data_IF_417562783183
#
_entry.id   IF_417562783183
#
_cell.length_a   1.000
_cell.length_b   1.000
_cell.length_c   1.000
_cell.angle_alpha   90.00
_cell.angle_beta   90.00
_cell.angle_gamma   90.00
#
_symmetry.space_group_name_H-M   'P 1'
#
loop_
_entity.id
_entity.type
_entity.pdbx_description
1 polymer ?
#
# COMPACT_ATOMS: atom_id res chain seq x y z
N UNK A 1 10.67 -58.20 -49.62
CA UNK A 1 11.76 -58.13 -48.17
C UNK A 1 10.87 -57.51 -47.33
N UNK A 2 10.81 -58.01 -45.93
CA UNK A 2 10.17 -57.23 -44.94
C UNK A 2 8.80 -57.36 -44.64
N UNK A 3 8.04 -57.77 -43.25
CA UNK A 3 7.13 -57.95 -43.27
C UNK A 3 6.75 -57.29 -41.51
N UNK A 4 5.11 -56.97 -41.45
CA UNK A 4 4.81 -56.85 -40.14
C UNK A 4 5.22 -54.91 -39.42
N UNK A 5 4.54 -54.32 -38.39
CA UNK A 5 3.28 -54.83 -37.47
C UNK A 5 2.04 -53.28 -37.85
N UNK A 6 1.07 -54.25 -37.34
CA UNK A 6 0.08 -53.34 -36.73
C UNK A 6 0.07 -52.87 -35.31
N UNK A 7 -0.60 -51.63 -35.16
CA UNK A 7 -1.32 -50.92 -34.22
C UNK A 7 -2.43 -49.58 -34.08
N UNK A 8 -3.82 -50.34 -33.86
CA UNK A 8 -4.44 -49.92 -32.37
C UNK A 8 -4.12 -48.45 -32.25
N UNK A 9 -5.70 -48.02 -32.35
CA UNK A 9 -6.50 -46.91 -31.37
C UNK A 9 -5.92 -46.34 -30.51
N UNK A 10 -6.06 -45.16 -30.83
CA UNK A 10 -6.48 -44.16 -29.50
C UNK A 10 -7.17 -43.11 -29.62
N UNK A 11 -8.66 -42.83 -29.05
CA UNK A 11 -8.60 -41.86 -29.31
C UNK A 11 -8.75 -40.89 -27.90
N UNK A 12 -8.30 -39.67 -28.71
CA UNK A 12 -7.84 -38.82 -27.68
C UNK A 12 -9.07 -37.71 -27.31
N UNK A 13 -9.89 -37.38 -26.18
CA UNK A 13 -10.66 -36.65 -25.93
C UNK A 13 -9.62 -35.35 -25.51
N UNK A 14 -10.61 -34.64 -26.39
CA UNK A 14 -10.50 -32.94 -26.14
C UNK A 14 -10.82 -32.83 -24.72
N UNK A 15 -10.50 -32.49 -23.48
CA UNK A 15 -10.61 -32.10 -22.49
C UNK A 15 -10.31 -30.61 -22.45
N UNK A 16 -10.72 -29.31 -22.62
CA UNK A 16 -10.97 -28.34 -22.74
C UNK A 16 -11.20 -27.74 -21.16
N UNK A 17 -10.25 -27.98 -20.31
CA UNK A 17 -10.25 -27.27 -19.17
C UNK A 17 -10.20 -25.78 -19.47
N UNK A 18 -11.18 -25.62 -19.26
CA UNK A 18 -11.52 -23.81 -18.99
C UNK A 18 -10.89 -23.31 -17.50
N UNK A 19 -10.62 -22.46 -17.60
CA UNK A 19 -9.61 -22.35 -16.07
C UNK A 19 -8.84 -20.93 -16.47
N UNK A 20 -9.33 -19.90 -16.96
CA UNK A 20 -8.46 -18.29 -16.43
C UNK A 20 -8.63 -18.14 -15.47
N UNK A 21 -7.83 -18.49 -14.35
CA UNK A 21 -7.31 -17.99 -13.26
C UNK A 21 -6.55 -16.88 -13.89
N UNK A 22 -7.31 -15.82 -13.47
CA UNK A 22 -7.04 -14.25 -13.10
C UNK A 22 -6.16 -14.64 -11.74
N UNK A 23 -5.08 -14.57 -12.27
CA UNK A 23 -3.80 -13.77 -11.37
C UNK A 23 -4.47 -12.63 -11.00
N UNK A 24 -4.56 -12.45 -10.01
CA UNK A 24 -4.80 -10.95 -9.04
C UNK A 24 -3.16 -10.43 -9.03
N UNK A 25 -2.53 -9.38 -9.17
CA UNK A 25 -1.67 -8.69 -8.87
C UNK A 25 -1.28 -9.50 -7.88
N UNK A 26 0.19 -10.49 -8.15
CA UNK A 26 1.01 -10.91 -6.73
C UNK A 26 1.67 -10.02 -5.98
N UNK A 27 0.81 -9.87 -4.98
CA UNK A 27 1.35 -9.25 -3.52
C UNK A 27 2.18 -9.37 -3.64
N UNK A 28 3.83 -9.35 -3.53
CA UNK A 28 4.91 -9.47 -2.58
C UNK A 28 4.52 -9.65 -1.48
N UNK A 29 4.51 -11.28 -0.70
CA UNK A 29 4.06 -11.12 0.86
C UNK A 29 5.67 -11.11 1.40
N UNK A 30 5.48 -10.77 2.66
CA UNK A 30 6.66 -10.68 3.74
C UNK A 30 7.07 -12.06 3.98
N UNK A 31 8.27 -11.93 3.85
CA UNK A 31 8.62 -13.01 3.75
C UNK A 31 8.88 -14.05 5.75
N UNK A 32 8.98 -15.41 6.37
CA UNK A 32 8.86 -15.84 6.89
C UNK A 32 10.20 -15.45 7.65
N UNK A 33 10.62 -15.15 9.16
CA UNK A 33 11.75 -14.65 9.62
C UNK A 33 13.05 -15.74 9.15
N UNK A 34 13.84 -15.77 8.97
CA UNK A 34 15.18 -16.62 8.74
C UNK A 34 16.63 -16.44 9.73
N UNK A 35 16.65 -16.97 10.88
CA UNK A 35 18.21 -17.30 11.65
C UNK A 35 18.91 -16.98 10.57
N UNK A 36 20.03 -15.71 10.92
CA UNK A 36 21.56 -16.01 9.58
C UNK A 36 22.70 -15.82 10.34
N UNK A 37 23.47 -16.53 10.14
CA UNK A 37 25.13 -16.40 10.44
C UNK A 37 25.72 -15.46 9.64
N UNK A 38 26.59 -14.78 10.40
CA UNK A 38 27.29 -13.42 10.06
C UNK A 38 28.91 -13.39 11.33
N UNK A 39 30.01 -12.91 10.87
CA UNK A 39 30.71 -13.14 11.23
C UNK A 39 30.92 -11.75 12.12
N UNK A 40 31.55 -12.35 13.58
CA UNK A 40 31.43 -11.52 14.45
C UNK A 40 32.53 -11.12 15.31
N UNK A 41 33.18 -9.96 15.63
CA UNK A 41 34.66 -9.81 16.81
C UNK A 41 33.94 -9.14 17.81
N UNK A 42 34.33 -9.85 18.84
CA UNK A 42 33.94 -9.46 20.29
C UNK A 42 35.15 -9.21 20.86
N UNK A 43 34.79 -8.45 21.59
CA UNK A 43 35.88 -7.71 22.62
C UNK A 43 35.87 -8.14 24.06
N UNK A 44 36.42 -9.09 24.58
CA UNK A 44 36.02 -9.60 25.94
C UNK A 44 36.40 -8.55 27.20
N UNK A 45 35.99 -8.73 28.21
CA UNK A 45 36.42 -7.28 29.19
C UNK A 45 37.78 -7.47 29.89
N UNK A 46 38.44 -6.31 29.96
CA UNK A 46 39.94 -6.60 30.05
C UNK A 46 40.64 -7.15 30.99
N UNK A 47 39.87 -7.18 31.91
CA UNK A 47 39.71 -8.21 33.23
C UNK A 47 39.96 -9.51 32.99
N UNK A 48 39.75 -10.09 31.82
CA UNK A 48 39.72 -11.61 31.69
C UNK A 48 40.75 -11.65 31.02
N UNK A 49 41.22 -10.42 30.22
CA UNK A 49 43.00 -11.04 29.97
C UNK A 49 43.13 -11.70 29.08
N UNK A 50 42.11 -12.23 28.09
CA UNK A 50 41.61 -12.87 26.90
C UNK A 50 42.45 -11.53 25.48
N UNK A 51 42.55 -12.37 24.39
CA UNK A 51 42.21 -11.96 23.16
C UNK A 51 41.24 -11.74 23.05
N UNK A 52 41.23 -10.63 21.97
CA UNK A 52 39.52 -10.74 21.07
C UNK A 52 39.11 -11.92 20.33
N UNK A 53 37.67 -12.13 20.49
CA UNK A 53 37.50 -13.48 19.43
C UNK A 53 36.65 -13.01 18.41
N UNK A 54 36.96 -13.67 17.71
CA UNK A 54 36.65 -13.91 16.34
C UNK A 54 35.89 -15.10 15.68
N UNK A 55 34.55 -14.88 15.64
CA UNK A 55 33.26 -16.27 15.59
C UNK A 55 32.75 -15.93 14.51
N UNK A 56 31.41 -16.64 14.66
CA UNK A 56 29.95 -16.58 13.74
C UNK A 56 28.79 -16.48 15.34
N UNK A 57 28.43 -15.69 15.22
CA UNK A 57 27.09 -15.75 15.42
C UNK A 57 25.68 -15.70 14.57
N UNK A 58 25.02 -16.25 15.19
CA UNK A 58 23.57 -16.67 14.65
C UNK A 58 22.70 -15.95 15.49
N UNK A 59 21.58 -15.80 13.95
CA UNK A 59 20.45 -14.62 14.75
C UNK A 59 19.44 -14.82 14.02
N UNK A 60 18.29 -14.34 14.26
CA UNK A 60 17.13 -14.23 14.09
C UNK A 60 16.22 -12.72 14.80
N UNK A 61 15.68 -12.05 13.67
CA UNK A 61 14.79 -10.80 13.41
C UNK A 61 13.21 -11.29 13.26
N UNK A 62 12.67 -11.35 14.46
CA UNK A 62 10.95 -11.33 13.85
C UNK A 62 10.27 -9.47 14.12
N UNK A 63 9.67 -9.37 14.17
CA UNK A 63 8.09 -8.25 13.57
C UNK A 63 7.15 -8.70 14.61
N UNK A 64 6.42 -7.40 15.07
CA UNK A 64 4.59 -7.75 15.09
C UNK A 64 4.08 -7.81 13.98
N UNK A 65 4.36 -6.47 13.30
CA UNK A 65 3.67 -6.46 12.23
C UNK A 65 4.13 -6.23 10.73
N UNK A 66 4.14 -7.91 9.71
CA UNK A 66 4.96 -8.08 8.89
C UNK A 66 4.32 -6.90 7.60
N UNK A 67 3.49 -6.47 7.22
CA UNK A 67 2.74 -5.72 6.76
C UNK A 67 2.01 -3.80 7.02
N UNK A 68 2.78 -3.24 8.05
CA UNK A 68 2.71 -2.12 8.16
C UNK A 68 2.56 -0.90 6.91
N UNK A 69 1.79 0.01 7.32
CA UNK A 69 1.31 1.14 6.96
C UNK A 69 2.54 2.32 7.21
N UNK A 70 2.79 3.34 6.24
CA UNK A 70 3.38 4.92 6.78
C UNK A 70 3.20 5.10 7.44
N UNK A 71 3.06 5.30 8.66
CA UNK A 71 3.30 5.98 10.13
C UNK A 71 2.51 4.81 11.20
N UNK A 72 2.83 3.71 10.97
CA UNK A 72 2.70 2.78 11.95
C UNK A 72 4.10 2.22 12.77
N UNK A 73 4.03 1.97 14.02
CA UNK A 73 5.05 1.61 14.97
C UNK A 73 5.01 0.15 15.11
N UNK A 74 6.11 -0.56 14.16
CA UNK A 74 6.50 -1.78 14.50
C UNK A 74 7.67 -2.11 15.76
N UNK A 75 7.36 -2.99 16.13
CA UNK A 75 8.60 -3.71 17.16
C UNK A 75 9.11 -4.89 16.60
N UNK A 76 10.36 -4.34 16.37
CA UNK A 76 11.27 -5.66 16.07
C UNK A 76 11.49 -6.39 17.43
N UNK A 77 11.90 -7.76 17.32
CA UNK A 77 12.36 -8.35 18.53
C UNK A 77 13.64 -9.34 17.61
N UNK A 78 15.42 -8.78 18.41
CA UNK A 78 16.21 -9.04 17.69
C UNK A 78 16.86 -10.14 18.35
N UNK A 79 16.52 -11.66 18.09
CA UNK A 79 17.19 -12.75 19.21
C UNK A 79 18.45 -13.52 18.81
N UNK A 80 19.28 -12.91 19.16
CA UNK A 80 20.78 -14.16 19.32
C UNK A 80 20.57 -15.37 19.84
N UNK A 81 20.59 -16.19 18.77
CA UNK A 81 20.53 -17.88 19.03
C UNK A 81 21.97 -18.15 19.48
N UNK A 82 22.99 -17.84 18.72
CA UNK A 82 24.09 -18.65 19.00
C UNK A 82 25.38 -16.85 19.21
N UNK A 83 25.59 -16.61 20.22
CA UNK A 83 26.49 -15.48 20.21
C UNK A 83 28.00 -16.40 20.03
N UNK A 84 29.09 -15.41 19.07
CA UNK A 84 30.18 -15.75 18.94
C UNK A 84 31.62 -15.83 20.22
N UNK A 85 30.38 -14.94 20.83
CA UNK A 85 31.27 -15.44 22.57
C UNK A 85 30.95 -15.78 23.44
N UNK A 86 31.91 -16.31 24.61
CA UNK A 86 31.50 -17.50 25.41
C UNK A 86 32.07 -16.79 26.79
N UNK A 87 31.72 -17.26 27.93
CA UNK A 87 32.06 -16.36 29.23
C UNK A 87 33.62 -16.92 29.56
N UNK A 88 34.37 -15.88 29.34
CA UNK A 88 35.72 -15.48 29.56
C UNK A 88 36.53 -16.45 30.43
N UNK A 89 36.13 -16.29 31.79
CA UNK A 89 36.08 -16.84 33.08
C UNK A 89 36.14 -18.55 33.23
N UNK A 90 36.35 -19.03 34.35
CA UNK A 90 36.76 -20.54 34.84
C UNK A 90 35.62 -20.36 36.06
N UNK A 91 34.97 -19.43 36.26
CA UNK A 91 33.51 -19.02 37.20
C UNK A 91 33.00 -18.93 36.36
N UNK A 92 31.78 -19.44 37.26
CA UNK A 92 30.03 -19.66 36.83
C UNK A 92 29.56 -18.22 37.32
N UNK A 93 28.80 -17.63 36.11
CA UNK A 93 28.49 -16.16 36.37
C UNK A 93 26.77 -17.09 36.47
N UNK A 94 26.16 -16.30 37.42
CA UNK A 94 24.64 -16.52 38.15
C UNK A 94 23.77 -15.92 36.99
N UNK A 95 22.57 -16.83 37.31
CA UNK A 95 21.66 -16.24 36.56
C UNK A 95 21.08 -14.45 36.70
N UNK A 96 20.55 -14.15 35.97
CA UNK A 96 20.06 -12.59 35.65
C UNK A 96 20.99 -11.48 35.95
N UNK A 97 21.92 -11.74 35.29
CA UNK A 97 22.98 -10.63 35.60
C UNK A 97 23.51 -9.93 34.30
N UNK A 98 23.06 -10.82 32.52
CA UNK A 98 23.01 -10.40 31.49
C UNK A 98 21.92 -9.35 31.09
N UNK A 99 22.65 -8.32 30.67
CA UNK A 99 21.50 -7.36 29.60
C UNK A 99 21.82 -6.95 28.71
N UNK A 100 21.85 -7.84 27.87
CA UNK A 100 21.91 -7.35 26.26
C UNK A 100 21.20 -6.22 25.78
N UNK A 101 22.42 -5.21 24.82
CA UNK A 101 21.91 -4.37 23.83
C UNK A 101 22.36 -4.42 22.51
N UNK A 102 22.05 -4.30 21.16
CA UNK A 102 22.15 -4.14 20.13
C UNK A 102 21.43 -3.20 19.11
N UNK A 103 21.41 -3.55 17.76
CA UNK A 103 21.15 -2.47 16.62
C UNK A 103 20.69 -3.61 15.89
N UNK A 104 19.85 -3.08 15.08
CA UNK A 104 18.73 -3.96 13.82
C UNK A 104 19.01 -3.03 12.90
N UNK A 105 20.33 -3.24 11.00
CA UNK A 105 19.88 -2.20 10.28
C UNK A 105 19.07 -2.25 9.75
N UNK A 106 17.83 -0.86 9.10
CA UNK A 106 16.79 -1.08 8.39
C UNK A 106 17.56 -0.52 7.00
N UNK A 107 17.16 -1.56 5.71
CA UNK A 107 17.40 -0.85 4.57
C UNK A 107 16.09 -1.13 3.69
N UNK A 108 16.17 -0.73 2.27
CA UNK A 108 15.34 -0.55 1.22
C UNK A 108 14.59 0.95 0.85
N UNK A 109 13.01 0.40 1.49
CA UNK A 109 11.91 1.79 1.27
C UNK A 109 12.57 2.86 2.28
N UNK A 110 12.90 2.75 3.35
CA UNK A 110 13.56 3.38 4.51
C UNK A 110 14.87 3.03 4.94
N UNK A 111 15.50 3.91 5.67
CA UNK A 111 17.03 3.30 6.09
C UNK A 111 17.20 4.07 7.48
N UNK A 112 18.25 3.32 7.99
CA UNK A 112 18.32 3.74 9.63
C UNK A 112 18.93 2.53 10.53
N UNK A 113 19.00 3.11 11.79
CA UNK A 113 19.68 2.12 12.95
C UNK A 113 18.53 1.68 13.96
N UNK A 114 17.78 0.05 14.38
CA UNK A 114 16.90 0.25 15.51
C UNK A 114 17.67 -0.11 16.79
N UNK A 115 17.67 0.42 17.17
CA UNK A 115 18.73 0.10 19.02
C UNK A 115 17.33 -0.54 19.65
N UNK A 116 17.62 -1.65 20.29
CA UNK A 116 16.71 -2.87 20.74
C UNK A 116 17.81 -3.49 22.25
N UNK A 117 16.87 -3.49 23.39
CA UNK A 117 17.66 -3.89 24.54
C UNK A 117 16.60 -5.01 24.98
N UNK A 118 17.29 -6.03 25.79
CA UNK A 118 17.05 -6.81 26.54
C UNK A 118 16.48 -6.77 27.98
N UNK A 119 15.86 -7.86 28.34
CA UNK A 119 15.77 -7.48 29.99
C UNK A 119 16.66 -8.18 30.98
N UNK A 120 17.06 -8.31 31.95
CA UNK A 120 18.47 -8.19 33.15
C UNK A 120 17.69 -10.28 33.01
N UNK A 121 18.30 -11.07 32.44
CA UNK A 121 17.56 -12.39 32.46
C UNK A 121 18.35 -13.24 31.84
N UNK A 122 19.04 -14.14 32.66
CA UNK A 122 19.64 -15.11 31.48
C UNK A 122 19.92 -16.72 32.91
N UNK A 123 19.56 -17.30 32.48
CA UNK A 123 20.27 -18.79 33.13
C UNK A 123 21.66 -18.68 33.79
N UNK A 124 21.84 -19.48 34.96
CA UNK A 124 23.45 -19.45 34.87
C UNK A 124 24.34 -19.61 33.36
N UNK A 125 25.48 -19.40 34.05
CA UNK A 125 26.38 -19.11 32.38
C UNK A 125 27.62 -20.49 33.12
N UNK A 126 27.72 -21.39 32.55
CA UNK A 126 29.63 -22.46 33.64
C UNK A 126 30.80 -21.53 32.61
N UNK A 127 31.20 -21.73 33.77
CA UNK A 127 32.71 -21.31 33.45
C UNK A 127 33.37 -21.52 31.78
N UNK A 128 34.05 -20.97 31.20
CA UNK A 128 34.35 -21.27 29.93
C UNK A 128 33.04 -21.71 28.65
N UNK A 129 32.04 -21.45 29.67
CA UNK A 129 30.37 -21.98 28.74
C UNK A 129 29.81 -20.90 27.85
N UNK A 130 29.48 -21.38 27.06
CA UNK A 130 28.70 -20.23 25.69
C UNK A 130 27.56 -19.63 26.44
N UNK A 131 27.23 -18.63 26.31
CA UNK A 131 26.18 -17.54 26.39
C UNK A 131 24.93 -18.01 26.22
N UNK A 132 23.95 -18.35 26.91
CA UNK A 132 22.45 -18.71 26.59
C UNK A 132 21.90 -17.74 25.59
N UNK A 133 21.08 -17.99 24.37
CA UNK A 133 20.54 -17.59 23.57
C UNK A 133 19.85 -16.33 24.35
N UNK A 134 19.51 -14.92 23.33
CA UNK A 134 18.84 -13.99 24.27
C UNK A 134 18.24 -13.28 23.63
N UNK A 135 17.22 -12.04 23.59
CA UNK A 135 16.37 -11.48 22.91
C UNK A 135 16.40 -10.05 23.48
N UNK A 136 16.37 -9.07 22.44
CA UNK A 136 16.46 -7.61 22.20
C UNK A 136 14.86 -7.57 21.80
N UNK A 137 14.42 -6.08 22.26
CA UNK A 137 13.41 -5.44 21.78
C UNK A 137 13.81 -3.96 21.42
N UNK A 138 12.92 -3.10 20.44
CA UNK A 138 13.55 -2.38 19.97
C UNK A 138 11.58 -1.92 18.52
N UNK A 139 12.01 0.11 18.77
CA UNK A 139 10.60 0.34 17.57
C UNK A 139 11.26 0.86 16.76
N UNK A 140 10.45 1.12 15.19
CA UNK A 140 10.84 1.65 14.35
C UNK A 140 9.57 2.38 14.08
N UNK A 141 8.93 3.93 13.45
CA UNK A 141 8.16 4.02 12.43
C UNK A 141 8.01 4.15 11.25
N UNK A 142 7.51 3.56 10.41
CA UNK A 142 7.79 3.52 9.32
C UNK A 142 7.12 4.89 8.45
N UNK A 143 7.96 5.40 7.41
CA UNK A 143 8.17 6.72 7.04
C UNK A 143 8.03 6.38 5.63
N UNK A 144 7.94 5.17 4.86
CA UNK A 144 8.03 5.19 3.80
C UNK A 144 7.18 4.12 2.86
N UNK A 145 6.49 3.94 2.21
CA UNK A 145 5.68 2.52 1.50
C UNK A 145 7.07 1.69 0.62
N UNK A 146 6.92 0.46 0.50
CA UNK A 146 7.80 -0.51 0.28
C UNK A 146 8.61 -1.69 0.60
N UNK A 147 9.17 -2.39 -0.01
CA UNK A 147 10.04 -3.55 0.52
C UNK A 147 11.38 -3.17 1.87
N UNK A 148 10.77 -2.99 3.05
CA UNK A 148 11.71 -2.91 4.02
C UNK A 148 12.71 -4.13 5.07
N UNK A 149 14.01 -4.14 4.77
CA UNK A 149 14.61 -5.64 5.22
C UNK A 149 15.38 -5.22 6.53
N UNK A 150 15.54 -5.87 7.15
CA UNK A 150 16.19 -5.85 8.51
C UNK A 150 17.09 -6.98 8.76
N UNK A 151 18.52 -6.56 8.80
CA UNK A 151 19.48 -7.47 9.48
C UNK A 151 20.02 -7.13 10.62
N UNK A 152 20.91 -8.34 11.63
CA UNK A 152 21.25 -8.38 12.12
C UNK A 152 22.29 -7.34 12.32
N UNK A 153 23.10 -6.55 13.38
CA UNK A 153 23.72 -5.21 13.98
C UNK A 153 24.66 -5.66 15.33
N UNK A 154 25.77 -4.69 15.29
CA UNK A 154 26.24 -5.02 16.82
C UNK A 154 25.27 -5.09 18.22
N UNK A 155 26.10 -6.10 18.49
CA UNK A 155 25.46 -6.37 19.76
C UNK A 155 26.54 -6.26 21.55
N UNK A 156 25.98 -6.28 22.36
CA UNK A 156 26.68 -5.68 23.26
C UNK A 156 26.08 -6.77 24.84
N UNK A 157 26.75 -8.27 25.30
CA UNK A 157 26.71 -8.72 26.57
C UNK A 157 27.11 -7.57 27.54
N UNK A 158 26.33 -6.98 27.97
CA UNK A 158 26.71 -5.83 29.36
C UNK A 158 26.29 -7.15 30.82
N UNK A 159 26.97 -7.25 31.68
CA UNK A 159 27.12 -8.08 32.84
C UNK A 159 27.49 -7.41 34.28
N UNK A 160 25.90 -7.83 35.12
CA UNK A 160 26.09 -6.36 36.18
C UNK A 160 25.85 -7.70 37.60
N UNK A 161 26.89 -8.10 38.09
CA UNK A 161 27.09 -8.93 39.55
C UNK A 161 27.77 -8.48 40.53
N UNK A 162 29.55 -8.06 40.47
CA UNK A 162 30.01 -7.77 41.10
C UNK A 162 31.01 -6.32 40.98
N UNK A 163 31.04 -6.30 39.46
CA UNK A 163 31.69 -5.34 38.94
C UNK A 163 30.24 -5.20 37.65
N UNK A 164 30.50 -3.94 36.52
CA UNK A 164 30.32 -3.85 35.46
C UNK A 164 30.64 -4.04 33.81
N UNK A 165 30.75 -5.39 33.59
CA UNK A 165 31.59 -5.30 32.31
C UNK A 165 30.78 -5.79 30.88
N UNK A 166 30.82 -5.38 29.73
CA UNK A 166 30.26 -5.21 28.99
C UNK A 166 31.84 -6.17 27.98
N UNK A 167 30.60 -6.85 26.50
CA UNK A 167 31.68 -7.22 25.45
C UNK A 167 30.58 -7.04 24.56
N UNK A 168 31.28 -5.83 23.41
CA UNK A 168 31.08 -5.53 22.56
C UNK A 168 31.53 -6.44 21.33
N UNK A 169 30.22 -7.36 20.99
CA UNK A 169 30.71 -7.37 19.49
C UNK A 169 29.91 -7.10 18.09
N UNK A 170 30.63 -6.75 17.30
CA UNK A 170 30.86 -5.66 16.42
C UNK A 170 30.71 -6.76 15.05
N UNK A 171 29.64 -6.68 13.75
CA UNK A 171 29.74 -7.59 12.70
C UNK A 171 31.15 -7.22 11.63
N UNK A 172 31.94 -7.84 11.71
CA UNK A 172 33.24 -7.57 10.69
C UNK A 172 32.72 -7.47 9.26
N UNK A 173 31.50 -8.07 8.19
CA UNK A 173 31.08 -7.55 7.09
C UNK A 173 29.93 -7.18 6.90
N UNK A 174 29.80 -5.87 7.42
CA UNK A 174 28.37 -4.99 7.17
C UNK A 174 28.14 -4.81 6.03
N UNK A 175 26.41 -4.48 5.31
CA UNK A 175 25.78 -5.18 6.48
C UNK A 175 25.55 -6.42 7.21
N UNK A 176 24.93 -7.46 7.64
CA UNK A 176 24.78 -8.58 8.02
C UNK A 176 23.53 -9.33 6.89
N UNK A 177 23.76 -10.23 6.67
CA UNK A 177 22.56 -10.77 5.67
C UNK A 177 21.24 -10.88 6.46
N UNK A 178 20.00 -10.68 5.25
CA UNK A 178 19.31 -10.22 5.99
C UNK A 178 18.17 -11.33 6.39
N UNK A 179 17.84 -10.61 8.16
CA UNK A 179 17.00 -11.91 8.45
C UNK A 179 15.76 -12.23 8.19
N UNK A 180 14.91 -10.79 7.92
CA UNK A 180 13.40 -10.59 7.82
C UNK A 180 13.38 -9.29 6.86
N UNK A 181 12.15 -9.47 5.88
CA UNK A 181 11.63 -8.48 5.20
C UNK A 181 10.58 -8.30 5.69
N UNK A 182 10.12 -7.11 5.56
CA UNK A 182 8.74 -6.48 5.46
C UNK A 182 7.81 -5.42 4.44
N UNK A 183 6.63 -5.12 3.97
CA UNK A 183 6.77 -4.68 3.11
C UNK A 183 5.43 -3.59 3.75
N UNK A 184 5.86 -2.42 3.54
CA UNK A 184 4.85 -1.16 4.25
C UNK A 184 4.37 -0.84 3.03
N UNK A 185 3.17 -0.49 3.27
CA UNK A 185 1.98 0.02 2.54
C UNK A 185 1.52 1.70 2.74
N UNK A 186 0.99 2.23 1.87
CA UNK A 186 1.45 4.01 1.57
C UNK A 186 -0.11 4.65 3.03
N UNK A 187 -0.44 3.35 3.39
CA UNK A 187 -1.93 3.52 4.16
C UNK A 187 -3.24 3.98 3.70
N UNK A 188 -3.06 4.28 2.11
CA UNK A 188 -4.45 3.66 1.08
C UNK A 188 -5.16 3.19 2.29
N UNK A 189 -6.02 3.87 2.26
CA UNK A 189 -7.22 3.44 2.87
C UNK A 189 -7.85 2.01 2.48
N UNK A 190 -7.90 0.92 3.33
CA UNK A 190 -8.83 -0.52 2.72
C UNK A 190 -9.52 0.25 2.13
N UNK A 191 -9.28 -0.11 0.85
CA UNK A 191 -10.13 -0.41 -0.56
C UNK A 191 -11.97 -0.30 -0.21
N UNK A 192 -13.30 0.42 -0.18
CA UNK A 192 -13.79 0.20 0.83
C UNK A 192 -14.99 -0.82 -0.26
N UNK A 193 -14.44 -1.95 -0.40
CA UNK A 193 -15.24 -2.70 -1.70
C UNK A 193 -16.79 -2.63 -1.64
N UNK A 194 -17.59 -2.02 -0.50
CA UNK A 194 -18.69 -2.13 -0.34
C UNK A 194 -19.31 -1.31 -1.53
N UNK A 195 -20.88 -1.99 -1.73
CA UNK A 195 -21.12 -1.67 -3.27
C UNK A 195 -22.43 -1.76 -2.38
N UNK A 196 -23.60 -0.67 -2.81
CA UNK A 196 -24.98 -0.75 -3.05
C UNK A 196 -25.43 -0.52 -4.81
N UNK A 197 -26.67 -0.90 -5.07
CA UNK A 197 -27.35 -0.91 -6.22
C UNK A 197 -28.81 -0.59 -5.83
N UNK A 198 -29.57 0.51 -6.50
CA UNK A 198 -30.75 0.63 -6.89
C UNK A 198 -31.70 0.04 -7.61
N UNK A 199 -33.13 -0.77 -6.98
CA UNK A 199 -34.19 -1.26 -7.56
C UNK A 199 -34.36 -0.42 -8.83
N UNK A 200 -34.34 0.95 -9.26
CA UNK A 200 -34.79 1.70 -9.81
C UNK A 200 -34.00 2.97 -9.11
N UNK A 201 -33.20 3.79 -10.50
CA UNK A 201 -32.88 5.25 -10.13
C UNK A 201 -33.80 6.84 -10.28
N UNK A 202 -34.88 6.11 -10.02
CA UNK A 202 -36.18 7.12 -9.98
C UNK A 202 -37.59 6.74 -9.44
N UNK A 203 -37.91 7.54 -8.27
CA UNK A 203 -39.85 6.96 -7.88
C UNK A 203 -40.39 8.05 -7.45
N UNK A 204 -41.67 8.35 -7.14
CA UNK A 204 -42.70 9.07 -6.85
C UNK A 204 -42.34 9.76 -5.23
N UNK A 205 -42.40 10.63 -5.15
CA UNK A 205 -41.96 11.20 -3.69
C UNK A 205 -43.18 10.31 -2.63
N UNK A 206 -42.92 9.24 -1.68
CA UNK A 206 -43.22 8.26 -0.92
C UNK A 206 -42.91 7.06 -1.51
N UNK A 207 -42.64 6.74 -2.68
CA UNK A 207 -42.62 5.31 -2.98
C UNK A 207 -41.07 4.82 -2.41
N UNK A 208 -41.19 3.25 -2.10
CA UNK A 208 -40.26 2.40 -1.94
C UNK A 208 -39.28 2.72 -2.68
N UNK A 209 -37.82 2.26 -2.85
CA UNK A 209 -36.92 1.79 -3.34
C UNK A 209 -36.45 0.77 -2.95
N UNK A 210 -36.11 -0.17 -3.62
CA UNK A 210 -35.27 -1.32 -2.91
C UNK A 210 -33.96 -1.20 -3.31
N UNK A 211 -32.93 -1.05 -2.00
CA UNK A 211 -31.39 -1.31 -1.94
C UNK A 211 -30.87 -2.56 -1.94
N UNK A 212 -30.27 -3.15 -2.62
CA UNK A 212 -29.10 -4.16 -2.23
C UNK A 212 -27.79 -3.75 -2.29
N UNK A 213 -26.78 -4.33 -1.28
CA UNK A 213 -25.71 -4.24 -1.08
C UNK A 213 -24.54 -5.83 -0.93
N UNK A 214 -23.32 -5.68 -0.93
CA UNK A 214 -22.58 -6.24 -1.05
C UNK A 214 -21.11 -6.02 -0.24
N UNK A 215 -20.75 -6.89 0.59
CA UNK A 215 -19.30 -6.50 1.14
C UNK A 215 -19.69 -5.85 2.38
N UNK A 216 -20.79 -5.60 3.15
CA UNK A 216 -20.53 -5.53 4.35
C UNK A 216 -20.40 -6.41 5.28
N UNK A 217 -19.78 -6.20 6.50
CA UNK A 217 -19.93 -6.96 7.39
C UNK A 217 -21.14 -7.87 8.14
N UNK A 218 -20.88 -9.34 7.78
CA UNK A 218 -21.44 -10.01 7.59
C UNK A 218 -22.73 -10.09 9.19
N UNK A 219 -23.63 -10.14 9.03
CA UNK A 219 -24.80 -9.81 10.21
C UNK A 219 -24.22 -8.42 11.01
N UNK A 220 -24.09 -7.90 10.19
CA UNK A 220 -24.06 -6.45 10.74
C UNK A 220 -25.75 -5.63 10.20
N UNK A 221 -25.94 -4.34 11.11
CA UNK A 221 -26.96 -3.65 11.28
C UNK A 221 -26.30 -2.27 10.21
N UNK A 222 -27.10 -2.58 8.60
CA UNK A 222 -26.89 -1.32 7.96
C UNK A 222 -28.12 -0.31 7.62
N UNK A 223 -27.74 0.86 8.20
CA UNK A 223 -28.62 2.14 7.69
C UNK A 223 -28.55 2.55 6.26
N UNK A 224 -29.85 2.11 5.59
CA UNK A 224 -30.53 2.85 4.28
C UNK A 224 -30.90 4.73 4.70
N UNK A 225 -29.77 5.85 3.54
CA UNK A 225 -30.55 6.85 4.04
C UNK A 225 -30.42 7.87 2.76
N UNK A 226 -31.42 8.39 2.40
CA UNK A 226 -31.56 9.32 1.67
C UNK A 226 -30.78 10.65 1.44
N UNK A 227 -30.02 11.04 0.63
CA UNK A 227 -28.61 12.35 0.45
C UNK A 227 -29.40 13.47 -0.79
N UNK A 228 -29.18 14.52 -0.26
CA UNK A 228 -29.45 15.72 -1.01
C UNK A 228 -27.82 16.17 -0.71
N UNK A 229 -27.23 16.00 -2.05
CA UNK A 229 -25.46 15.83 -2.02
C UNK A 229 -25.32 15.84 -0.68
N UNK A 230 -24.54 16.24 0.29
CA UNK A 230 -23.93 15.43 1.96
C UNK A 230 -24.43 15.47 2.54
N UNK A 231 -26.16 16.30 2.94
CA UNK A 231 -27.10 16.61 3.46
C UNK A 231 -28.24 15.25 3.37
N UNK A 232 -27.92 14.52 4.87
CA UNK A 232 -29.04 13.68 4.97
C UNK A 232 -30.87 14.32 4.87
N UNK A 233 -31.32 13.11 3.57
CA UNK A 233 -32.80 13.86 3.92
C UNK A 233 -33.70 13.83 5.08
N UNK A 234 -33.67 13.24 5.53
CA UNK A 234 -34.30 12.14 7.25
C UNK A 234 -34.69 10.88 6.62
N UNK A 235 -35.08 10.66 5.01
CA UNK A 235 -35.52 9.51 4.60
C UNK A 235 -34.43 8.39 5.47
N UNK A 236 -34.81 7.47 6.16
CA UNK A 236 -33.56 6.45 6.54
C UNK A 236 -35.09 4.84 6.75
N UNK A 237 -34.30 3.87 6.48
CA UNK A 237 -34.60 2.58 6.68
C UNK A 237 -33.24 1.86 7.78
N UNK A 238 -33.33 0.73 8.06
CA UNK A 238 -32.69 -0.36 8.52
C UNK A 238 -32.47 -1.75 7.95
N UNK A 239 -31.82 -2.23 7.74
CA UNK A 239 -31.61 -3.81 7.29
C UNK A 239 -30.56 -4.89 7.88
N UNK A 240 -30.73 -5.79 8.33
CA UNK A 240 -29.54 -6.65 7.99
C UNK A 240 -28.87 -7.28 7.08
N UNK A 241 -27.16 -7.28 7.23
CA UNK A 241 -26.60 -8.29 6.28
C UNK A 241 -26.27 -9.59 6.62
N UNK A 242 -26.79 -10.44 5.64
CA UNK A 242 -26.39 -12.15 5.95
C UNK A 242 -25.34 -12.28 5.99
N UNK A 243 -25.07 -13.71 6.06
CA UNK A 243 -23.41 -14.45 6.46
C UNK A 243 -22.38 -14.14 5.65
N UNK A 244 -22.93 -13.97 4.31
CA UNK A 244 -22.13 -12.95 3.13
C UNK A 244 -21.63 -12.02 3.08
N UNK A 245 -22.24 -10.62 4.10
CA UNK A 245 -22.22 -9.82 4.26
C UNK A 245 -22.99 -8.82 2.81
N UNK A 246 -24.49 -9.46 2.64
CA UNK A 246 -25.00 -8.95 1.30
C UNK A 246 -26.58 -8.42 2.34
N UNK A 247 -27.25 -8.20 1.48
CA UNK A 247 -28.31 -7.45 2.20
C UNK A 247 -29.62 -6.97 0.55
N UNK A 248 -30.50 -6.96 1.12
CA UNK A 248 -31.59 -6.21 0.34
C UNK A 248 -33.12 -5.58 1.50
N UNK A 249 -33.10 -4.41 0.96
CA UNK A 249 -33.95 -3.81 1.75
C UNK A 249 -34.88 -2.81 1.35
N UNK A 250 -35.18 -1.91 1.66
CA UNK A 250 -36.92 -0.70 0.89
C UNK A 250 -36.24 0.21 2.37
N UNK A 251 -36.05 1.46 0.70
CA UNK A 251 -36.14 3.02 1.50
C UNK A 251 -36.91 3.68 0.99
N UNK A 252 -38.56 4.33 1.56
CA UNK A 252 -39.09 5.10 1.24
C UNK A 252 -38.15 6.90 0.95
N UNK A 253 -38.22 7.44 0.18
CA UNK A 253 -37.92 8.59 -0.16
C UNK A 253 -38.80 9.49 -0.22
N UNK A 254 -39.37 10.79 0.76
CA UNK A 254 -40.14 11.45 0.59
C UNK A 254 -39.89 12.53 0.37
N UNK A 255 -38.76 12.96 0.61
CA UNK A 255 -38.04 14.35 0.43
C UNK A 255 -37.66 14.59 -1.07
N UNK A 256 -38.25 15.52 -1.77
CA UNK A 256 -37.56 16.15 -3.12
C UNK A 256 -36.47 16.28 -3.27
N UNK A 257 -36.35 17.00 -2.39
CA UNK A 257 -34.33 16.93 -2.87
C UNK A 257 -33.65 15.75 -3.09
N UNK A 258 -34.09 14.58 -2.39
CA UNK A 258 -32.99 13.27 -2.45
C UNK A 258 -32.86 13.12 -3.94
N UNK A 259 -31.09 13.64 -3.76
CA UNK A 259 -30.64 13.00 -4.94
C UNK A 259 -29.96 11.93 -5.45
N UNK A 260 -29.47 11.22 -4.34
CA UNK A 260 -29.06 10.11 -4.18
C UNK A 260 -29.33 9.39 -2.98
N UNK A 261 -29.25 7.93 -2.78
CA UNK A 261 -28.76 6.89 -1.70
C UNK A 261 -28.04 5.97 -1.10
N UNK A 262 -27.69 6.13 0.17
CA UNK A 262 -26.24 5.42 0.40
C UNK A 262 -26.81 5.12 1.39
N UNK A 263 -25.65 3.44 2.05
CA UNK A 263 -25.71 2.57 3.17
C UNK A 263 -24.82 2.72 3.98
N UNK A 264 -25.13 2.38 5.44
CA UNK A 264 -23.71 2.55 6.22
C UNK A 264 -24.05 1.32 7.34
N UNK A 265 -22.98 0.62 8.09
CA UNK A 265 -22.84 0.07 9.24
C UNK A 265 -23.34 0.72 10.03
N UNK A 266 -24.04 0.74 11.12
CA UNK A 266 -24.52 1.59 12.53
C UNK A 266 -25.56 2.42 11.65
N UNK A 267 -24.87 3.61 13.16
CA UNK A 267 -26.41 4.60 13.05
C UNK A 267 -25.88 5.93 12.72
N UNK A 268 -24.72 6.41 12.27
CA UNK A 268 -23.86 6.95 11.24
C UNK A 268 -23.17 7.17 10.25
N UNK A 269 -23.03 8.00 9.72
CA UNK A 269 -22.20 7.95 8.19
C UNK A 269 -21.04 7.64 8.61
N UNK A 270 -19.85 6.94 7.82
CA UNK A 270 -18.32 6.34 7.59
C UNK A 270 -18.17 6.25 6.46
N UNK A 271 -17.51 6.76 6.22
CA UNK A 271 -16.78 6.77 4.60
C UNK A 271 -15.96 5.46 4.35
N UNK A 272 -15.91 4.66 5.34
CA UNK A 272 -14.86 3.30 5.73
C UNK A 272 -16.18 2.34 5.99
N UNK A 273 -17.62 2.69 6.14
CA UNK A 273 -18.27 1.01 6.31
C UNK A 273 -19.13 1.88 5.56
N UNK A 274 -19.48 2.32 4.90
CA UNK A 274 -20.27 2.88 3.95
C UNK A 274 -20.43 2.36 2.37
N UNK A 275 -21.20 2.93 1.65
CA UNK A 275 -21.27 2.17 0.23
C UNK A 275 -22.54 3.69 -0.54
N UNK A 276 -22.02 4.30 -1.90
CA UNK A 276 -22.80 5.00 -2.32
C UNK A 276 -21.73 6.17 -2.30
N UNK A 277 -22.69 7.56 -2.94
CA UNK A 277 -23.98 7.55 -2.76
C UNK A 277 -24.76 6.73 -4.44
N UNK A 278 -25.73 6.20 -4.77
CA UNK A 278 -26.36 6.19 -5.93
C UNK A 278 -27.19 6.65 -6.36
N UNK A 279 -27.31 7.63 -7.41
CA UNK A 279 -27.94 8.38 -8.24
C UNK A 279 -29.71 8.00 -7.88
N UNK A 280 -30.44 9.15 -7.45
CA UNK A 280 -31.74 8.74 -7.34
C UNK A 280 -32.41 9.99 -7.76
N UNK A 281 -33.54 9.98 -8.06
CA UNK A 281 -34.70 11.04 -8.73
C UNK A 281 -35.82 11.11 -8.27
N UNK A 282 -35.91 11.79 -7.04
CA UNK A 282 -37.55 11.81 -7.16
C UNK A 282 -38.55 12.90 -7.87
N UNK A 283 -39.37 12.17 -8.76
CA UNK A 283 -40.20 12.50 -9.53
C UNK A 283 -41.96 13.04 -9.05
N UNK A 284 -42.24 13.67 -9.52
CA UNK A 284 -43.62 14.33 -8.85
C UNK A 284 -43.56 15.55 -7.37
N UNK A 285 -42.48 16.06 -7.08
CA UNK A 285 -42.00 16.51 -6.01
C UNK A 285 -43.52 18.23 -6.12
N UNK A 286 -43.65 18.67 -5.34
CA UNK A 286 -44.23 19.91 -4.92
C UNK A 286 -45.60 20.27 -5.05
N UNK A 287 -46.53 19.74 -4.13
CA UNK A 287 -47.74 19.95 -3.89
C UNK A 287 -48.65 19.75 -4.87
N UNK A 288 -49.83 20.60 -4.51
CA UNK A 288 -51.22 20.33 -5.45
C UNK A 288 -51.04 21.43 -6.65
N UNK A 289 -51.65 21.60 -7.46
CA UNK A 289 -51.37 22.49 -8.60
C UNK A 289 -51.93 23.35 -8.36
N UNK A 290 -52.54 24.53 -8.76
CA UNK A 290 -53.60 25.54 -8.45
C UNK A 290 -54.70 25.67 -10.13
N UNK A 291 -55.58 25.72 -9.77
CA UNK A 291 -56.80 26.33 -11.02
C UNK A 291 -55.89 27.16 -11.97
N UNK A 292 -55.91 26.69 -13.12
CA UNK A 292 -55.46 27.48 -14.29
C UNK A 292 -53.93 27.51 -14.54
N UNK A 293 -53.29 26.63 -13.81
CA UNK A 293 -51.60 26.41 -14.12
C UNK A 293 -51.29 25.35 -14.41
N UNK A 294 -50.18 25.61 -15.20
CA UNK A 294 -49.18 24.24 -15.93
C UNK A 294 -47.76 24.13 -14.90
N UNK A 295 -47.55 22.18 -14.29
CA UNK A 295 -46.62 22.29 -13.66
C UNK A 295 -45.57 21.85 -14.67
N UNK A 296 -44.52 22.74 -14.69
CA UNK A 296 -43.70 22.27 -15.86
C UNK A 296 -42.38 21.00 -14.86
N UNK A 297 -42.01 20.19 -15.82
CA UNK A 297 -40.79 19.49 -14.57
C UNK A 297 -39.96 19.06 -15.87
N UNK A 298 -38.49 19.08 -14.94
CA UNK A 298 -37.40 18.69 -15.97
C UNK A 298 -36.19 17.51 -14.95
N UNK A 299 -35.87 17.26 -15.96
CA UNK A 299 -34.69 15.82 -15.20
C UNK A 299 -33.26 16.12 -15.96
N UNK A 300 -32.16 16.20 -15.05
CA UNK A 300 -30.89 15.73 -15.37
C UNK A 300 -30.12 14.42 -15.10
N UNK A 301 -29.56 14.20 -16.09
CA UNK A 301 -29.16 12.84 -15.89
C UNK A 301 -27.38 13.10 -15.48
N UNK A 302 -27.32 12.25 -14.71
CA UNK A 302 -25.86 11.31 -14.34
C UNK A 302 -25.00 11.39 -15.52
N UNK A 303 -23.65 11.55 -15.30
CA UNK A 303 -22.95 11.01 -16.56
C UNK A 303 -21.80 9.88 -15.67
N UNK A 304 -20.81 9.89 -16.60
CA UNK A 304 -19.34 8.87 -16.10
C UNK A 304 -18.26 9.62 -15.60
N UNK A 305 -17.59 8.92 -14.87
CA UNK A 305 -16.23 9.39 -14.68
C UNK A 305 -15.49 8.99 -16.07
N UNK A 306 -14.14 9.76 -16.55
CA UNK A 306 -13.67 9.79 -17.52
C UNK A 306 -12.54 10.57 -17.99
N UNK A 307 -11.45 9.73 -18.54
CA UNK A 307 -10.39 10.66 -18.79
C UNK A 307 -9.98 10.14 -20.43
N UNK A 308 -9.36 11.12 -21.01
CA UNK A 308 -9.00 11.12 -22.18
C UNK A 308 -7.29 11.61 -22.41
N UNK A 309 -6.49 11.31 -23.45
CA UNK A 309 -5.41 12.09 -23.34
C UNK A 309 -5.35 12.34 -24.87
N UNK A 310 -4.34 13.97 -24.87
CA UNK A 310 -4.05 14.42 -26.36
C UNK A 310 -2.69 14.32 -27.05
N UNK A 311 -2.08 13.00 -26.96
CA UNK A 311 -1.21 12.02 -27.63
C UNK A 311 -1.18 11.07 -27.02
N UNK A 312 -0.26 9.80 -27.80
CA UNK A 312 0.21 8.56 -27.50
C UNK A 312 1.50 8.36 -26.87
N UNK A 313 2.42 9.86 -27.15
CA UNK A 313 4.10 9.77 -27.29
C UNK A 313 4.34 11.09 -26.38
N UNK A 314 5.41 10.67 -25.70
CA UNK A 314 6.03 12.28 -25.33
C UNK A 314 7.93 11.93 -25.71
N UNK A 315 8.29 12.95 -26.51
CA UNK A 315 9.63 12.96 -26.78
C UNK A 315 10.47 13.65 -25.34
N UNK A 316 10.69 12.90 -25.02
CA UNK A 316 12.49 13.60 -23.64
C UNK A 316 13.48 14.18 -24.54
N UNK A 317 14.42 15.36 -23.94
CA UNK A 317 15.17 15.74 -24.53
C UNK A 317 16.94 14.93 -24.22
N UNK A 318 17.45 15.11 -25.27
CA UNK A 318 18.67 14.29 -25.42
C UNK A 318 19.43 15.15 -23.91
N UNK A 319 20.42 13.57 -23.59
CA UNK A 319 21.74 13.92 -22.78
C UNK A 319 22.71 13.68 -23.54
N UNK A 320 24.02 14.26 -23.21
CA UNK A 320 25.28 13.47 -23.61
C UNK A 320 25.80 13.30 -23.29
N UNK A 321 26.77 11.77 -24.04
CA UNK A 321 27.18 10.64 -23.53
C UNK A 321 28.36 11.19 -22.59
N UNK A 322 28.44 10.65 -21.57
CA UNK A 322 29.84 10.88 -20.12
C UNK A 322 29.14 11.96 -19.59
N UNK A 323 28.24 12.67 -19.99
CA UNK A 323 27.85 13.70 -18.86
C UNK A 323 27.04 12.88 -17.81
N UNK A 324 25.83 12.49 -18.14
CA UNK A 324 24.61 11.90 -17.43
C UNK A 324 23.86 13.28 -17.15
N UNK A 325 22.65 13.10 -16.60
CA UNK A 325 21.72 14.00 -16.09
C UNK A 325 20.13 14.30 -16.87
N UNK A 326 19.54 15.41 -16.31
CA UNK A 326 18.13 15.47 -16.65
C UNK A 326 17.73 15.09 -17.92
N UNK A 327 17.09 14.24 -18.67
CA UNK A 327 16.22 14.70 -19.99
C UNK A 327 14.96 15.28 -19.55
N UNK A 328 14.22 16.03 -20.06
CA UNK A 328 13.33 16.48 -20.16
C UNK A 328 12.33 16.60 -20.80
N UNK A 329 10.90 16.69 -19.94
CA UNK A 329 9.58 16.69 -21.49
C UNK A 329 8.83 17.15 -20.92
N UNK A 330 7.50 17.16 -21.24
CA UNK A 330 6.26 17.84 -21.06
C UNK A 330 5.52 16.64 -20.96
N UNK A 331 4.63 15.82 -20.39
CA UNK A 331 3.32 15.04 -20.85
C UNK A 331 2.07 15.58 -21.38
N UNK A 332 1.83 14.81 -22.39
CA UNK A 332 0.24 15.41 -22.87
C UNK A 332 -0.62 15.47 -22.47
N UNK A 333 -1.62 16.35 -22.22
CA UNK A 333 -2.57 16.96 -21.63
C UNK A 333 -3.73 16.08 -21.41
N UNK A 334 -4.05 15.47 -20.08
CA UNK A 334 -5.02 14.84 -19.68
C UNK A 334 -6.18 15.43 -19.27
N UNK A 335 -7.38 15.14 -19.92
CA UNK A 335 -8.58 15.85 -19.57
C UNK A 335 -9.43 14.56 -18.77
N UNK A 336 -9.60 14.80 -17.64
CA UNK A 336 -10.57 14.27 -16.78
C UNK A 336 -12.02 15.22 -16.38
N UNK A 337 -12.97 14.11 -16.39
CA UNK A 337 -14.20 14.34 -16.51
C UNK A 337 -14.92 13.51 -15.97
N UNK A 338 -15.62 14.31 -14.59
CA UNK A 338 -16.71 13.68 -13.39
C UNK A 338 -17.97 14.65 -13.81
N UNK A 339 -18.77 13.76 -14.28
CA UNK A 339 -20.22 13.99 -14.29
C UNK A 339 -21.25 13.05 -13.86
N UNK A 340 -20.41 12.74 -12.46
CA UNK A 340 -21.32 11.66 -11.73
C UNK A 340 -22.48 12.50 -11.11
N UNK A 341 -21.64 13.67 -10.53
CA UNK A 341 -22.74 14.64 -9.77
C UNK A 341 -22.92 14.00 -8.19
N UNK A 342 -22.20 12.76 -7.52
CA UNK A 342 -22.18 12.57 -6.01
C UNK A 342 -21.18 13.14 -5.50
N UNK A 343 -20.73 12.51 -4.34
CA UNK A 343 -19.97 13.44 -3.15
C UNK A 343 -18.76 12.60 -3.79
N UNK A 344 -18.24 11.10 -4.33
CA UNK A 344 -17.47 10.18 -4.68
C UNK A 344 -16.04 11.69 -6.04
N UNK A 345 -14.76 11.14 -4.79
CA UNK A 345 -13.53 12.43 -5.52
C UNK A 345 -12.90 11.31 -6.42
N UNK A 346 -11.77 11.50 -7.01
CA UNK A 346 -11.41 10.87 -8.27
C UNK A 346 -9.60 11.17 -7.86
N UNK A 347 -9.16 10.23 -8.21
CA UNK A 347 -7.40 10.12 -8.27
C UNK A 347 -6.91 9.44 -9.58
N UNK A 348 -6.30 10.34 -10.39
CA UNK A 348 -5.33 9.82 -11.48
C UNK A 348 -4.06 9.43 -11.06
N UNK A 349 -3.45 7.89 -11.19
CA UNK A 349 -2.24 7.92 -11.15
C UNK A 349 -1.56 7.42 -12.10
N UNK A 350 0.15 7.91 -12.22
CA UNK A 350 0.65 7.22 -13.05
C UNK A 350 1.47 6.31 -12.55
N UNK A 351 2.33 4.89 -13.18
CA UNK A 351 3.49 4.09 -13.03
C UNK A 351 4.52 3.74 -14.42
N UNK A 352 5.61 3.75 -14.28
CA UNK A 352 6.77 3.46 -15.80
C UNK A 352 7.43 2.56 -15.59
N UNK A 353 7.32 2.19 -16.28
CA UNK A 353 8.50 0.60 -16.99
C UNK A 353 9.57 1.04 -16.86
N UNK A 354 10.53 0.15 -16.94
CA UNK A 354 11.87 0.30 -17.21
C UNK A 354 12.24 0.87 -18.58
N UNK A 355 13.45 1.67 -18.80
CA UNK A 355 13.18 2.39 -20.12
C UNK A 355 14.66 1.52 -20.50
N UNK A 356 14.33 1.11 -22.02
CA UNK A 356 15.09 -0.32 -22.63
C UNK A 356 15.92 0.80 -23.66
N UNK A 357 17.53 0.54 -23.68
CA UNK A 357 17.89 1.09 -24.99
C UNK A 357 18.95 -0.18 -25.83
N UNK A 358 19.55 0.46 -26.64
CA UNK A 358 20.36 -0.60 -27.15
C UNK A 358 20.82 -2.09 -26.22
N UNK A 359 21.63 -3.01 -27.23
CA UNK A 359 21.92 -3.98 -26.70
C UNK A 359 21.45 -4.67 -25.22
N UNK A 360 20.56 -4.17 -24.90
CA UNK A 360 19.71 -4.27 -23.89
C UNK A 360 20.38 -3.49 -22.31
N UNK A 361 20.83 -2.29 -23.06
CA UNK A 361 20.96 -1.58 -21.65
C UNK A 361 19.95 -1.22 -21.12
N UNK A 362 19.04 -0.53 -19.59
CA UNK A 362 18.53 -0.34 -19.30
C UNK A 362 18.96 1.29 -18.58
N UNK A 363 17.62 1.91 -18.57
CA UNK A 363 17.16 2.93 -16.92
C UNK A 363 16.24 2.65 -16.54
N UNK A 364 16.60 2.80 -15.16
CA UNK A 364 15.58 2.17 -14.40
C UNK A 364 14.01 3.33 -13.98
N UNK A 365 12.99 2.49 -14.14
CA UNK A 365 11.90 3.00 -13.85
C UNK A 365 11.91 4.56 -12.53
N UNK A 366 12.49 4.06 -11.51
CA UNK A 366 13.03 5.25 -10.47
C UNK A 366 13.64 6.05 -10.86
N UNK A 367 14.65 6.70 -12.38
CA UNK A 367 14.84 7.46 -12.94
C UNK A 367 13.86 8.62 -13.39
N UNK A 368 12.75 7.90 -13.31
CA UNK A 368 11.70 9.04 -14.00
C UNK A 368 10.95 9.83 -12.66
N UNK A 369 11.30 10.95 -12.74
CA UNK A 369 10.27 12.08 -11.79
C UNK A 369 9.47 13.00 -12.42
N UNK A 370 8.22 13.35 -12.00
CA UNK A 370 7.70 14.08 -12.35
C UNK A 370 7.09 15.45 -11.59
N UNK A 371 6.83 16.53 -12.18
CA UNK A 371 6.32 18.04 -10.96
C UNK A 371 5.26 17.82 -12.24
N UNK A 372 3.43 17.63 -11.22
CA UNK A 372 2.08 17.44 -11.63
C UNK A 372 1.86 19.23 -11.53
N UNK A 373 0.75 19.26 -12.60
CA UNK A 373 -0.40 20.82 -12.36
C UNK A 373 -1.06 20.00 -12.93
N UNK A 374 -2.14 20.83 -12.30
CA UNK A 374 -3.83 20.52 -12.57
C UNK A 374 -4.57 21.64 -12.47
N UNK A 375 -5.48 22.01 -13.68
CA UNK A 375 -5.86 23.15 -13.52
C UNK A 375 -7.49 22.92 -13.89
N UNK A 376 -8.63 23.80 -12.74
CA UNK A 376 -10.40 23.08 -12.80
C UNK A 376 -10.89 23.83 -13.68
N UNK A 377 -11.51 23.80 -14.76
CA UNK A 377 -12.31 24.25 -15.49
C UNK A 377 -13.56 25.04 -14.85
N UNK A 378 -13.76 26.64 -15.35
CA UNK A 378 -14.26 27.30 -14.87
C UNK A 378 -15.86 26.83 -14.86
N UNK A 379 -16.73 26.92 -13.79
CA UNK A 379 -18.18 26.18 -13.24
C UNK A 379 -17.85 24.72 -13.19
N UNK A 380 -16.62 24.12 -12.74
CA UNK A 380 -16.83 22.90 -12.50
C UNK A 380 -16.98 23.52 -10.62
N UNK A 381 -17.93 21.52 -10.11
CA UNK A 381 -18.20 21.78 -8.98
C UNK A 381 -17.22 21.63 -7.86
N UNK A 382 -16.36 20.83 -8.00
CA UNK A 382 -15.12 20.59 -7.48
C UNK A 382 -13.66 21.30 -7.61
N UNK A 383 -12.59 21.23 -6.84
CA UNK A 383 -11.49 21.81 -7.34
C UNK A 383 -10.30 20.81 -7.60
N UNK A 384 -9.70 20.69 -8.66
CA UNK A 384 -8.06 19.44 -8.88
C UNK A 384 -6.97 20.15 -7.89
N UNK A 385 -6.44 19.00 -7.27
CA UNK A 385 -5.14 19.16 -7.11
C UNK A 385 -4.40 18.49 -7.60
N UNK A 386 -2.99 19.12 -7.69
CA UNK A 386 -1.90 18.45 -8.50
C UNK A 386 -1.35 17.25 -7.35
N UNK A 387 -0.39 16.21 -7.49
CA UNK A 387 0.22 15.44 -6.82
C UNK A 387 1.70 16.30 -6.38
N UNK A 388 2.58 15.03 -5.95
CA UNK A 388 3.31 15.63 -5.41
C UNK A 388 4.86 15.67 -6.84
N UNK A 389 5.78 16.40 -6.50
CA UNK A 389 6.83 16.48 -7.10
C UNK A 389 7.99 15.52 -6.72
N UNK A 390 8.21 14.31 -7.84
CA UNK A 390 9.11 13.74 -6.86
C UNK A 390 9.08 12.40 -8.19
N UNK A 391 9.94 11.31 -7.61
CA UNK A 391 9.63 10.19 -8.48
C UNK A 391 8.07 9.05 -9.05
N UNK A 392 8.07 9.25 -10.17
CA UNK A 392 7.09 7.82 -10.77
C UNK A 392 7.25 6.78 -10.37
N UNK A 393 8.57 6.50 -10.67
CA UNK A 393 8.73 4.70 -10.60
C UNK A 393 7.77 3.81 -11.03
N UNK A 394 8.19 2.27 -10.63
CA UNK A 394 7.38 1.28 -11.27
C UNK A 394 6.24 1.24 -9.61
N UNK A 395 6.46 1.82 -9.06
CA UNK A 395 4.80 1.69 -7.83
C UNK A 395 4.54 2.30 -8.13
N UNK A 396 4.68 3.75 -8.74
CA UNK A 396 3.44 4.46 -9.44
C UNK A 396 3.55 6.16 -8.47
N UNK A 397 2.95 6.89 -8.65
CA UNK A 397 2.42 7.90 -7.75
C UNK A 397 1.47 8.91 -8.17
N UNK A 398 0.63 9.77 -7.71
CA UNK A 398 -0.68 10.21 -7.65
C UNK A 398 0.17 11.18 -9.08
N UNK A 399 -0.61 11.58 -10.07
CA UNK A 399 -0.74 13.07 -10.78
C UNK A 399 -1.36 13.85 -10.69
N UNK A 400 -2.83 13.61 -9.95
CA UNK A 400 -3.75 14.62 -9.81
C UNK A 400 -4.83 13.68 -8.92
N UNK A 401 -5.55 14.39 -8.39
CA UNK A 401 -6.90 14.49 -7.52
C UNK A 401 -8.05 15.42 -7.28
N UNK A 402 -9.14 14.72 -6.76
CA UNK A 402 -9.87 15.53 -6.69
C UNK A 402 -10.44 14.66 -5.10
N UNK A 403 -10.42 15.43 -3.63
CA UNK A 403 -11.05 14.68 -2.75
C UNK A 403 -12.74 14.79 -2.64
N UNK A 404 -12.78 13.49 -1.82
CA UNK A 404 -14.68 13.51 -2.01
C UNK A 404 -15.10 14.36 -0.75
N UNK A 405 -16.20 14.65 -1.38
CA UNK A 405 -16.99 16.16 -0.78
C UNK A 405 -18.84 16.19 -1.10
N UNK A 406 -19.20 17.53 -1.09
CA UNK A 406 -20.54 17.50 -0.82
C UNK A 406 -21.40 17.71 -1.76
N UNK A 407 -20.43 17.64 -3.00
CA UNK A 407 -20.97 17.94 -4.63
C UNK A 407 -19.63 17.88 -5.39
N UNK A 408 -19.40 16.60 -6.22
CA UNK A 408 -18.34 16.58 -6.96
C UNK A 408 -18.77 16.52 -8.69
N UNK A 409 -17.93 17.44 -9.27
CA UNK A 409 -17.83 16.97 -10.58
C UNK A 409 -17.38 18.27 -11.61
N UNK A 410 -17.38 17.72 -12.72
CA UNK A 410 -16.39 18.86 -13.67
C UNK A 410 -15.37 18.51 -14.73
N UNK A 411 -14.68 19.11 -15.17
CA UNK A 411 -13.51 18.97 -15.91
C UNK A 411 -12.14 19.88 -15.61
N UNK A 412 -11.42 18.94 -15.98
CA UNK A 412 -10.23 19.54 -15.25
C UNK A 412 -8.80 18.70 -16.39
N UNK A 413 -8.27 19.61 -17.04
CA UNK A 413 -6.73 19.22 -17.43
C UNK A 413 -5.56 19.54 -16.08
N UNK A 414 -5.00 17.84 -16.33
CA UNK A 414 -4.06 17.70 -15.62
C UNK A 414 -2.44 16.80 -16.94
N UNK A 415 -1.39 18.14 -16.45
CA UNK A 415 -0.52 18.14 -17.25
C UNK A 415 0.93 17.80 -15.98
N UNK A 416 1.90 17.77 -16.43
CA UNK A 416 3.28 17.49 -15.43
C UNK A 416 4.73 17.67 -16.33
N UNK A 417 5.39 18.21 -16.15
CA UNK A 417 6.95 18.42 -16.34
C UNK A 417 7.77 17.08 -16.35
N UNK A 418 7.55 16.29 -16.64
CA UNK A 418 8.97 14.97 -17.11
C UNK A 418 10.02 15.16 -16.63
N UNK A 419 11.41 14.50 -16.17
CA UNK A 419 12.35 14.75 -15.64
C UNK A 419 13.16 13.30 -15.36
N UNK A 420 13.65 12.26 -16.59
CA UNK A 420 14.42 11.43 -16.61
C UNK A 420 15.71 11.65 -16.81
N UNK A 421 16.20 10.96 -14.95
CA UNK A 421 17.86 11.22 -14.71
C UNK A 421 18.54 10.47 -15.20
N UNK A 422 19.36 10.52 -16.25
CA UNK A 422 20.25 9.86 -17.35
C UNK A 422 21.65 9.41 -16.87
N UNK A 423 21.93 8.72 -16.15
CA UNK A 423 23.01 8.01 -15.86
C UNK A 423 24.62 8.84 -16.63
N UNK A 424 25.61 9.15 -15.60
CA UNK A 424 26.82 9.02 -16.65
C UNK A 424 26.95 7.87 -17.75
N UNK A 425 27.88 8.24 -19.16
CA UNK A 425 28.12 6.86 -19.37
C UNK A 425 26.97 5.49 -20.03
N UNK A 426 25.58 6.09 -19.73
CA UNK A 426 24.90 5.54 -20.37
C UNK A 426 24.71 5.43 -21.95
N UNK A 427 24.94 4.19 -22.33
CA UNK A 427 25.12 3.68 -23.87
C UNK A 427 24.62 4.31 -25.12
N UNK A 428 24.83 5.26 -25.97
CA UNK A 428 24.29 5.96 -26.86
C UNK A 428 23.13 5.46 -27.84
N UNK A 429 22.19 5.89 -27.73
CA UNK A 429 20.75 5.17 -28.10
C UNK A 429 19.52 5.96 -27.85
N UNK A 430 18.15 5.42 -28.71
CA UNK A 430 17.03 5.67 -28.36
C UNK A 430 16.31 4.66 -26.84
N UNK A 431 16.24 5.47 -25.92
CA UNK A 431 15.64 4.76 -24.78
C UNK A 431 13.77 4.99 -24.44
N UNK A 432 13.30 3.91 -24.55
CA UNK A 432 11.32 3.67 -24.35
C UNK A 432 11.67 3.20 -23.32
N UNK A 433 10.46 3.60 -22.60
CA UNK A 433 9.95 3.03 -21.18
C UNK A 433 7.92 3.79 -21.05
N UNK A 434 7.54 2.80 -20.80
CA UNK A 434 5.29 2.93 -20.99
C UNK A 434 5.28 3.40 -19.62
N UNK A 435 4.74 5.03 -19.83
CA UNK A 435 4.02 5.54 -18.36
C UNK A 435 2.72 4.91 -18.59
N UNK A 436 1.82 4.55 -17.79
CA UNK A 436 0.42 4.09 -17.60
C UNK A 436 -0.27 4.90 -16.71
N UNK A 437 -1.13 5.51 -16.75
CA UNK A 437 -1.90 6.44 -16.03
C UNK A 437 -3.65 5.75 -15.72
N UNK A 438 -3.87 5.26 -14.30
CA UNK A 438 -5.12 4.91 -14.05
C UNK A 438 -5.99 6.00 -13.54
N UNK A 439 -7.23 6.07 -13.66
CA UNK A 439 -8.24 7.07 -13.17
C UNK A 439 -9.35 6.32 -12.72
N UNK A 440 -9.56 6.35 -11.05
CA UNK A 440 -10.34 5.59 -9.99
C UNK A 440 -11.29 6.63 -9.37
#
# INVERSE_FOLDING_TARGET
MGRRRAAVLGAGVLVVAGGGLLAGPAQAMATASVAVDFPTHCIPPAIAGIPPIDGTTSAGITVDNAAPKVGDTVTVTYTVVEPAASNPVDLALPADIMTPTGKVTVAGAQSGDVTVTGPKKNGPVPGKGTFPSFSMTGTFTVTAPGEISLSPGDYNIHTSYIMELDTPCTVTDPPAPVSQKIIATDGGGQVNERSIRLGAASGKAGAPVTVTGSKFTAGASVTLAGRAGDAQTGDTATVKADGSGSFSGQLTVNVPATTGVVAYEGTGWDAAKGAGPRAYTVTQGGGEIPDGSQRLTSSVKAGTLSMAQAGDSVALSAVDFGQGGASTGALNTVTVKDFRGGPAGWSLTGKVTDFTGPGGAAIGASALGWEPACATKSGSPSTCAAGSKGTVGSAGATLASTPDGTFTGGEFAVDARLTLDVPAFTAPGAYTGVLTLTLT
#
